data_IF_337077700476
#
_entry.id   IF_337077700476
#
_cell.length_a   1.000
_cell.length_b   1.000
_cell.length_c   1.000
_cell.angle_alpha   90.00
_cell.angle_beta   90.00
_cell.angle_gamma   90.00
#
_symmetry.space_group_name_H-M   'P 1'
#
loop_
_entity.id
_entity.type
_entity.pdbx_description
1 polymer ?
#
# COMPACT_ATOMS: atom_id res chain seq x y z
N UNK A 1 -20.25 -6.39 10.65
CA UNK A 1 -19.16 -5.79 9.84
C UNK A 1 -18.48 -6.39 9.85
N UNK A 2 -17.93 -6.77 8.06
CA UNK A 2 -17.09 -7.45 7.91
C UNK A 2 -15.79 -6.80 8.26
N UNK A 3 -14.78 -7.49 9.24
CA UNK A 3 -13.29 -6.64 9.32
C UNK A 3 -12.54 -7.48 7.71
N UNK A 4 -12.18 -6.52 6.82
CA UNK A 4 -11.44 -6.28 5.77
C UNK A 4 -10.10 -6.71 6.24
N UNK A 5 -9.19 -7.73 6.13
CA UNK A 5 -7.95 -7.69 6.80
C UNK A 5 -7.28 -7.47 5.48
N UNK A 6 -6.34 -6.91 5.92
CA UNK A 6 -5.16 -6.49 4.51
C UNK A 6 -3.90 -6.88 5.08
N UNK A 7 -3.41 -6.90 4.02
CA UNK A 7 -1.78 -7.39 4.49
C UNK A 7 -0.77 -6.97 3.57
N UNK A 8 0.71 -6.78 3.93
CA UNK A 8 1.86 -5.95 3.25
C UNK A 8 2.58 -7.37 3.39
N UNK A 9 3.61 -7.75 2.16
CA UNK A 9 4.35 -8.51 1.70
C UNK A 9 5.55 -8.24 1.35
N UNK A 10 6.73 -8.29 2.31
CA UNK A 10 7.97 -7.90 1.67
C UNK A 10 8.91 -9.65 1.59
N UNK A 11 9.13 -9.82 0.31
CA UNK A 11 10.01 -11.10 0.06
C UNK A 11 11.70 -10.15 0.03
N UNK A 12 12.40 -10.96 0.76
CA UNK A 12 13.98 -10.42 0.40
C UNK A 12 14.70 -11.64 0.97
N UNK A 13 15.04 -11.85 -0.05
CA UNK A 13 16.05 -12.80 -0.71
C UNK A 13 15.37 -13.88 -0.24
N UNK A 14 15.88 -15.09 1.35
CA UNK A 14 15.05 -16.25 1.14
C UNK A 14 14.00 -16.16 2.63
N UNK A 15 14.25 -14.84 3.06
CA UNK A 15 13.19 -14.47 4.03
C UNK A 15 11.85 -13.81 3.33
N UNK A 16 10.80 -13.91 4.18
CA UNK A 16 9.61 -13.32 3.97
C UNK A 16 8.82 -13.11 5.08
N UNK A 17 8.83 -11.56 5.18
CA UNK A 17 8.28 -10.57 6.03
C UNK A 17 6.57 -10.31 5.63
N UNK A 18 5.57 -10.46 6.70
CA UNK A 18 4.11 -10.66 6.57
C UNK A 18 3.73 -9.83 7.66
N UNK A 19 3.03 -8.50 6.96
CA UNK A 19 2.54 -8.03 8.16
C UNK A 19 0.96 -7.65 7.61
N UNK A 20 0.12 -8.23 8.75
CA UNK A 20 -1.18 -7.91 8.74
C UNK A 20 -2.00 -6.68 9.54
N UNK A 21 -3.00 -6.32 8.78
CA UNK A 21 -3.49 -5.34 9.68
C UNK A 21 -5.19 -5.35 9.09
N UNK A 22 -6.18 -4.82 10.41
CA UNK A 22 -7.60 -4.80 9.88
C UNK A 22 -7.34 -3.17 8.86
N UNK A 23 -8.17 -3.14 7.81
CA UNK A 23 -8.61 -1.63 7.35
C UNK A 23 -8.90 -0.65 8.39
N UNK A 24 -8.49 0.57 8.35
CA UNK A 24 -8.57 1.81 9.38
C UNK A 24 -7.56 1.85 10.41
N UNK A 25 -6.89 0.48 10.90
CA UNK A 25 -5.45 0.24 11.34
C UNK A 25 -4.19 0.62 10.72
N UNK A 26 -4.24 1.20 9.84
CA UNK A 26 -2.67 1.71 9.18
C UNK A 26 -1.80 1.68 10.06
N UNK A 27 -1.99 2.76 10.94
CA UNK A 27 -1.42 3.47 11.87
C UNK A 27 -0.52 2.29 12.76
N UNK A 28 -1.60 1.76 12.81
CA UNK A 28 -0.53 0.47 13.97
C UNK A 28 0.56 -0.15 12.94
N UNK A 29 -0.16 -0.58 11.53
CA UNK A 29 1.00 -1.10 11.15
C UNK A 29 2.01 -0.55 10.56
N UNK A 30 2.07 0.83 10.55
CA UNK A 30 3.39 1.85 10.43
C UNK A 30 3.99 1.73 11.26
N UNK A 31 3.21 1.64 12.81
CA UNK A 31 4.28 1.22 14.25
C UNK A 31 4.93 0.25 14.24
N UNK A 32 4.10 -1.15 14.18
CA UNK A 32 4.70 -2.15 13.72
C UNK A 32 5.76 -2.26 12.66
N UNK A 33 5.87 -1.66 11.56
CA UNK A 33 7.22 -1.64 10.77
C UNK A 33 8.59 -1.11 11.37
N UNK A 34 8.04 0.09 11.94
CA UNK A 34 9.13 1.05 12.84
C UNK A 34 9.83 -0.11 13.78
N UNK A 35 8.86 -0.44 14.39
CA UNK A 35 9.48 -1.69 15.64
C UNK A 35 10.23 -2.73 14.82
N UNK A 36 9.60 -3.05 13.55
CA UNK A 36 10.26 -4.26 13.43
C UNK A 36 12.09 -3.50 12.95
N UNK A 37 12.08 -2.69 12.29
CA UNK A 37 13.18 -1.72 11.63
C UNK A 37 14.05 -1.41 12.56
N UNK A 38 13.62 -1.58 13.83
CA UNK A 38 14.59 -1.30 14.89
C UNK A 38 15.08 -2.70 15.81
N UNK A 39 14.80 -3.41 15.27
CA UNK A 39 15.07 -5.07 15.46
C UNK A 39 16.24 -5.63 14.90
N UNK A 40 17.25 -5.42 15.36
CA UNK A 40 18.62 -6.13 14.84
C UNK A 40 18.89 -7.41 14.88
N UNK A 41 17.63 -8.34 15.46
CA UNK A 41 17.60 -9.95 14.92
C UNK A 41 17.12 -9.99 13.25
N UNK A 42 16.68 -9.35 13.03
CA UNK A 42 15.80 -9.25 11.39
C UNK A 42 16.78 -8.88 10.72
N UNK A 43 17.08 -9.11 9.43
CA UNK A 43 17.35 -8.39 8.25
C UNK A 43 16.55 -7.50 7.41
N UNK A 44 15.12 -7.38 8.47
CA UNK A 44 14.51 -5.70 7.97
C UNK A 44 15.21 -4.84 8.70
N UNK A 45 15.17 -3.84 7.68
CA UNK A 45 15.80 -2.43 8.08
C UNK A 45 15.05 -1.28 7.49
N UNK A 46 15.07 0.27 8.19
CA UNK A 46 14.52 1.21 7.65
C UNK A 46 14.22 1.36 6.26
N UNK A 47 14.71 0.93 5.52
CA UNK A 47 14.76 0.93 4.06
C UNK A 47 13.49 0.06 3.54
N UNK A 48 13.19 -0.93 4.12
CA UNK A 48 12.32 -1.84 4.09
C UNK A 48 10.59 -1.22 4.51
N UNK A 49 10.91 -0.82 5.77
CA UNK A 49 9.87 0.13 6.38
C UNK A 49 9.17 1.06 5.55
N UNK A 50 9.98 1.91 5.01
CA UNK A 50 9.97 2.78 4.00
C UNK A 50 9.20 2.56 2.83
N UNK A 51 9.41 1.48 2.08
CA UNK A 51 9.24 0.89 0.94
C UNK A 51 7.84 -0.12 1.09
N UNK A 52 7.72 -0.73 2.50
CA UNK A 52 6.50 -1.21 2.29
C UNK A 52 4.95 0.15 2.91
N UNK A 53 5.50 1.00 3.66
CA UNK A 53 4.92 2.06 3.73
C UNK A 53 4.54 3.18 2.46
N UNK A 54 5.28 3.19 1.31
CA UNK A 54 5.19 3.95 0.13
C UNK A 54 3.77 2.84 -0.68
N UNK A 55 4.37 1.82 -0.33
CA UNK A 55 3.23 0.49 -1.15
C UNK A 55 2.03 0.85 -0.16
N UNK A 56 1.26 0.55 0.51
CA UNK A 56 0.88 1.34 1.80
C UNK A 56 -0.25 2.10 1.17
N UNK A 57 0.60 3.32 1.16
CA UNK A 57 0.00 4.72 0.47
C UNK A 57 -0.26 4.95 -0.63
N UNK A 58 0.34 4.11 -1.59
CA UNK A 58 -0.23 3.45 -3.03
C UNK A 58 -1.38 3.12 -3.06
N UNK A 59 -1.67 1.65 -2.42
CA UNK A 59 -3.21 0.95 -2.42
C UNK A 59 -3.92 2.18 -1.81
N UNK A 60 -3.88 2.76 -0.62
CA UNK A 60 -4.91 3.79 -0.28
C UNK A 60 -5.48 4.60 -1.28
N UNK A 61 -4.17 5.32 -1.85
CA UNK A 61 -4.78 6.29 -3.05
C UNK A 61 -5.43 5.62 -4.27
N UNK A 62 -5.25 4.36 -4.45
CA UNK A 62 -6.18 3.59 -5.45
C UNK A 62 -7.27 3.37 -4.87
N UNK A 63 -7.75 3.04 -4.00
CA UNK A 63 -9.25 2.97 -3.11
C UNK A 63 -9.87 3.64 -3.07
N UNK A 64 -9.50 5.16 -2.79
CA UNK A 64 -9.74 6.06 -2.85
C UNK A 64 -10.44 6.48 -4.41
N UNK A 65 -9.25 6.69 -4.87
CA UNK A 65 -9.94 6.83 -6.80
C UNK A 65 -10.79 5.76 -7.21
N UNK A 66 -10.62 4.31 -6.92
CA UNK A 66 -12.07 3.68 -7.24
C UNK A 66 -13.09 4.16 -6.39
N UNK A 67 -13.32 4.24 -5.43
CA UNK A 67 -14.27 4.99 -4.46
C UNK A 67 -14.98 6.43 -5.12
N UNK A 68 -14.28 7.21 -5.57
CA UNK A 68 -14.09 8.23 -6.26
C UNK A 68 -14.69 8.18 -7.89
N UNK A 69 -14.37 7.25 -8.59
CA UNK A 69 -14.63 7.10 -10.20
C UNK A 69 -15.61 5.74 -10.14
N UNK A 70 -16.26 4.79 -9.49
CA UNK A 70 -16.71 3.62 -9.78
C UNK A 70 -18.16 4.32 -9.43
N UNK A 71 -18.71 5.28 -8.88
CA UNK A 71 -19.84 5.83 -9.01
C UNK A 71 -20.38 7.20 -9.99
N UNK A 72 -19.71 7.48 -10.63
CA UNK A 72 -19.59 8.71 -11.48
C UNK A 72 -19.84 7.87 -13.01
N UNK A 73 -20.88 8.38 -13.39
CA UNK A 73 -21.98 8.07 -14.80
C UNK A 73 -20.51 8.35 -15.70
N UNK A 74 -20.54 7.69 -16.93
CA UNK A 74 -19.47 7.74 -18.01
C UNK A 74 -19.38 9.73 -18.45
N UNK A 75 -20.53 10.35 -18.09
CA UNK A 75 -20.00 11.72 -19.05
C UNK A 75 -19.12 12.48 -17.69
N UNK A 76 -18.63 12.08 -16.79
CA UNK A 76 -17.47 12.94 -16.02
C UNK A 76 -16.32 12.12 -15.81
N UNK A 77 -15.95 10.97 -16.90
CA UNK A 77 -14.64 10.25 -16.76
C UNK A 77 -14.11 11.24 -17.57
N UNK A 78 -12.16 11.60 -16.73
CA UNK A 78 -11.57 12.31 -17.96
C UNK A 78 -11.22 11.91 -19.15
N UNK A 79 -10.74 12.41 -19.93
CA UNK A 79 -10.95 12.16 -21.32
C UNK A 79 -9.11 11.09 -21.16
N UNK A 80 -9.61 9.91 -22.00
CA UNK A 80 -7.90 9.21 -21.68
C UNK A 80 -7.04 10.07 -22.78
N UNK A 81 -6.15 10.64 -22.21
CA UNK A 81 -5.13 11.44 -22.76
C UNK A 81 -4.12 10.46 -23.34
N UNK A 82 -4.65 9.96 -24.84
CA UNK A 82 -3.94 9.21 -25.57
C UNK A 82 -2.52 10.15 -25.12
N UNK A 83 -1.66 9.52 -24.84
CA UNK A 83 -0.19 9.61 -24.53
C UNK A 83 0.37 9.95 -26.64
N UNK A 84 0.19 10.54 -26.79
CA UNK A 84 0.88 11.13 -28.45
C UNK A 84 2.03 10.13 -28.44
N UNK A 85 2.50 9.36 -28.72
CA UNK A 85 3.71 8.42 -28.89
C UNK A 85 4.27 9.50 -29.63
N UNK A 86 5.57 10.15 -28.61
CA UNK A 86 6.83 10.59 -28.58
C UNK A 86 7.45 10.59 -29.70
N UNK A 87 7.10 10.33 -31.18
CA UNK A 87 7.78 9.98 -31.96
C UNK A 87 9.44 10.37 -32.12
#
# INVERSE_FOLDING_TARGET
>A
MQRNHKQLILNKGVEKYIFRYEEGQEGELLEALVAQANDSRTDFDWFDAAVLSFKLTQSLIGEADRILYDDVPDIFTPPVVESEDEE
#
